data_IF_112757050571
#
_entry.id   IF_112757050571
#
_cell.length_a   1.000
_cell.length_b   1.000
_cell.length_c   1.000
_cell.angle_alpha   90.00
_cell.angle_beta   90.00
_cell.angle_gamma   90.00
#
_symmetry.space_group_name_H-M   'P 1'
#
loop_
_entity.id
_entity.type
_entity.pdbx_description
1 polymer ?
#
# COMPACT_ATOMS: atom_id res chain seq x y z
N UNK A 1 -20.33 -14.87 -13.95
CA UNK A 1 -19.07 -14.62 -13.41
C UNK A 1 -19.73 -15.60 -11.99
N UNK A 2 -18.83 -16.51 -11.55
CA UNK A 2 -19.28 -17.74 -10.54
C UNK A 2 -18.76 -17.67 -9.07
N UNK A 3 -17.71 -16.78 -9.27
CA UNK A 3 -16.66 -16.73 -8.31
C UNK A 3 -16.34 -15.14 -8.46
N UNK A 4 -16.54 -14.57 -7.38
CA UNK A 4 -15.82 -13.46 -7.03
C UNK A 4 -14.76 -13.33 -6.02
N UNK A 5 -14.77 -14.50 -4.95
CA UNK A 5 -13.46 -14.29 -4.05
C UNK A 5 -12.79 -15.78 -4.56
N UNK A 6 -11.38 -15.49 -4.25
CA UNK A 6 -10.45 -16.52 -4.40
C UNK A 6 -10.57 -17.98 -3.35
N UNK A 7 -11.10 -17.33 -2.17
CA UNK A 7 -11.45 -18.62 -1.13
C UNK A 7 -13.05 -18.74 -0.55
N UNK A 8 -12.86 -19.88 0.05
CA UNK A 8 -14.62 -20.42 0.11
C UNK A 8 -14.86 -21.11 -1.18
N UNK A 9 -16.21 -21.03 -1.55
CA UNK A 9 -17.04 -21.26 -2.61
C UNK A 9 -17.20 -20.44 -3.54
N UNK A 10 -16.16 -19.35 -3.40
CA UNK A 10 -16.11 -17.93 -4.50
C UNK A 10 -17.21 -16.83 -4.47
N UNK A 11 -17.87 -17.03 -3.65
CA UNK A 11 -19.23 -16.36 -3.14
C UNK A 11 -20.13 -16.40 -1.50
N UNK A 12 -20.05 -15.40 -0.84
CA UNK A 12 -20.76 -15.51 0.52
C UNK A 12 -21.42 -14.54 0.56
N UNK A 13 -21.86 -14.22 1.77
CA UNK A 13 -22.75 -12.63 2.75
C UNK A 13 -21.44 -12.93 3.80
N UNK A 14 -20.53 -11.35 3.85
CA UNK A 14 -19.67 -11.39 4.92
C UNK A 14 -20.20 -10.27 5.78
N UNK A 15 -19.66 -9.81 6.59
CA UNK A 15 -20.11 -8.82 7.62
C UNK A 15 -19.10 -8.03 7.96
N UNK A 16 -18.88 -6.77 7.36
CA UNK A 16 -17.29 -6.11 8.08
C UNK A 16 -17.70 -5.08 8.80
N UNK A 17 -17.67 -4.91 10.10
CA UNK A 17 -17.68 -3.78 11.20
C UNK A 17 -16.32 -3.22 11.63
N UNK A 18 -16.34 -1.82 11.19
CA UNK A 18 -15.16 -1.70 11.11
C UNK A 18 -14.69 -0.08 12.19
N UNK A 19 -13.71 -0.51 12.84
CA UNK A 19 -13.53 0.99 13.81
C UNK A 19 -12.07 1.58 13.42
N UNK A 20 -12.07 2.55 12.90
CA UNK A 20 -10.69 3.05 12.27
C UNK A 20 -10.48 4.45 13.41
N UNK A 21 -9.57 4.32 14.29
CA UNK A 21 -8.30 5.18 14.81
C UNK A 21 -7.13 5.92 14.21
N UNK A 22 -7.01 7.13 13.81
CA UNK A 22 -6.07 7.27 12.92
C UNK A 22 -5.29 8.73 14.13
N UNK A 23 -4.01 8.12 14.22
CA UNK A 23 -3.50 9.85 15.06
C UNK A 23 -1.63 10.37 14.09
N UNK A 24 -2.08 11.53 13.98
CA UNK A 24 -0.96 12.38 13.17
C UNK A 24 -0.82 13.41 13.34
N UNK A 25 0.96 13.55 12.99
CA UNK A 25 1.63 14.91 13.34
C UNK A 25 1.83 15.01 11.85
N UNK A 26 1.57 16.28 11.27
CA UNK A 26 1.65 17.41 10.43
C UNK A 26 2.72 18.23 10.76
N UNK A 27 3.86 18.45 10.64
CA UNK A 27 5.00 19.53 10.71
C UNK A 27 5.84 19.83 9.61
N UNK A 28 5.62 19.92 8.70
CA UNK A 28 5.75 20.43 7.35
C UNK A 28 5.66 21.95 6.52
N UNK A 29 7.00 22.13 6.28
CA UNK A 29 6.93 23.68 5.76
C UNK A 29 7.95 23.53 4.78
N UNK A 30 7.97 24.72 3.85
CA UNK A 30 7.07 25.81 4.04
C UNK A 30 5.70 25.86 3.18
N UNK A 31 5.82 24.74 2.60
CA UNK A 31 3.75 24.67 2.32
C UNK A 31 3.97 22.93 2.24
N UNK A 32 2.13 22.54 2.07
CA UNK A 32 1.73 21.63 2.03
C UNK A 32 1.95 20.62 0.40
N UNK A 33 1.77 21.77 -0.49
CA UNK A 33 1.86 21.25 -1.52
C UNK A 33 3.12 20.58 -2.17
N UNK A 34 4.48 21.46 -1.86
CA UNK A 34 5.48 20.99 -1.95
C UNK A 34 6.59 21.34 -0.73
N UNK A 35 6.49 20.52 0.51
CA UNK A 35 7.30 20.52 1.55
C UNK A 35 8.63 20.60 1.01
N UNK A 36 9.74 21.05 2.38
CA UNK A 36 11.11 21.23 1.87
C UNK A 36 11.63 20.93 3.40
N UNK A 37 11.45 20.82 4.45
CA UNK A 37 11.20 20.96 5.68
C UNK A 37 10.22 20.52 6.48
N UNK A 38 11.07 19.38 7.78
CA UNK A 38 9.90 18.70 8.63
C UNK A 38 9.47 17.49 8.12
N UNK A 39 8.36 17.02 9.16
CA UNK A 39 7.68 16.03 9.15
C UNK A 39 6.45 15.58 8.60
N UNK A 40 6.29 14.52 8.80
CA UNK A 40 4.21 13.82 8.81
C UNK A 40 4.90 12.87 9.20
N UNK A 41 3.94 12.32 10.43
CA UNK A 41 3.52 11.24 10.80
C UNK A 41 2.42 10.37 10.79
N UNK A 42 2.25 9.35 11.03
CA UNK A 42 0.54 8.70 10.96
C UNK A 42 0.69 7.66 10.99
N UNK A 43 -0.09 7.19 11.97
CA UNK A 43 -0.87 5.27 12.75
C UNK A 43 -1.76 5.66 12.95
N UNK A 44 -2.29 4.59 12.01
CA UNK A 44 -3.62 4.29 12.08
C UNK A 44 -3.70 2.65 12.68
N UNK A 45 -4.60 2.75 13.53
CA UNK A 45 -5.37 1.18 13.75
C UNK A 45 -7.05 1.18 13.29
N UNK A 46 -7.01 -0.27 12.66
CA UNK A 46 -8.45 -0.16 12.48
C UNK A 46 -8.89 -1.61 12.93
N UNK A 47 -9.86 -1.74 13.55
CA UNK A 47 -10.42 -2.78 14.80
C UNK A 47 -11.54 -3.30 14.31
N UNK A 48 -11.98 -4.57 14.31
CA UNK A 48 -13.41 -4.97 14.20
C UNK A 48 -13.49 -5.85 15.57
N UNK A 49 -14.74 -6.04 15.63
CA UNK A 49 -15.13 -6.47 17.13
C UNK A 49 -15.03 -8.41 16.78
N UNK A 50 -13.86 -8.77 17.77
CA UNK A 50 -13.90 -10.21 18.12
C UNK A 50 -14.82 -10.66 18.08
N UNK A 51 -15.93 -11.11 17.05
CA UNK A 51 -16.79 -12.15 17.52
C UNK A 51 -16.81 -13.54 18.03
N UNK A 52 -15.34 -13.78 17.67
CA UNK A 52 -15.49 -15.44 18.06
C UNK A 52 -15.14 -15.45 19.74
N UNK A 53 -14.93 -14.59 20.56
CA UNK A 53 -15.25 -14.48 22.05
C UNK A 53 -16.34 -14.43 22.60
N UNK A 54 -17.46 -14.21 21.73
CA UNK A 54 -19.27 -13.97 21.69
C UNK A 54 -20.00 -15.44 21.23
N UNK A 55 -18.86 -16.37 20.96
CA UNK A 55 -19.38 -17.82 20.77
C UNK A 55 -18.93 -18.67 21.25
N UNK A 56 -18.81 -19.81 21.60
CA UNK A 56 -18.44 -20.87 21.85
C UNK A 56 -18.15 -22.17 20.72
N UNK A 57 -18.26 -21.48 19.08
CA UNK A 57 -18.49 -22.42 18.16
C UNK A 57 -16.84 -22.92 17.81
N UNK A 58 -16.63 -24.31 17.32
CA UNK A 58 -15.45 -24.98 16.70
C UNK A 58 -15.45 -25.04 15.59
N UNK A 59 -14.78 -23.49 16.03
CA UNK A 59 -14.01 -22.83 14.06
C UNK A 59 -13.06 -24.01 13.48
N UNK A 60 -12.54 -25.09 14.05
CA UNK A 60 -11.66 -25.77 12.93
C UNK A 60 -12.30 -26.60 12.34
N UNK A 61 -13.83 -26.92 12.31
CA UNK A 61 -15.02 -28.00 11.68
C UNK A 61 -15.42 -27.12 10.61
N UNK A 62 -15.68 -25.96 10.48
CA UNK A 62 -16.59 -25.28 9.87
C UNK A 62 -15.86 -24.73 8.19
N UNK A 63 -16.76 -24.55 7.92
CA UNK A 63 -16.66 -24.10 6.49
C UNK A 63 -15.74 -22.36 5.87
N UNK A 64 -15.04 -21.98 5.10
CA UNK A 64 -14.37 -20.66 5.10
C UNK A 64 -15.52 -19.81 5.19
N UNK A 65 -16.55 -19.90 4.74
CA UNK A 65 -17.71 -19.33 4.14
C UNK A 65 -18.83 -18.89 5.62
N UNK A 66 -18.71 -20.08 6.59
CA UNK A 66 -18.92 -19.77 7.79
C UNK A 66 -18.29 -19.09 9.03
N UNK A 67 -16.27 -19.77 8.41
CA UNK A 67 -15.75 -19.23 9.45
C UNK A 67 -15.57 -17.59 9.28
N UNK A 68 -15.45 -17.41 8.05
CA UNK A 68 -15.83 -15.65 7.77
C UNK A 68 -16.75 -14.84 7.85
N UNK A 69 -17.69 -15.59 8.20
CA UNK A 69 -18.56 -14.87 7.69
C UNK A 69 -18.93 -13.63 8.83
N UNK A 70 -18.74 -13.19 10.30
CA UNK A 70 -18.19 -12.06 10.39
C UNK A 70 -17.03 -11.86 10.71
N UNK A 71 -16.10 -10.93 10.08
CA UNK A 71 -15.11 -10.45 9.50
C UNK A 71 -14.46 -9.76 11.21
N UNK A 72 -13.33 -10.67 11.58
CA UNK A 72 -12.35 -10.12 12.93
C UNK A 72 -11.16 -9.89 12.83
N UNK A 73 -10.35 -9.15 12.76
CA UNK A 73 -9.25 -8.66 12.50
C UNK A 73 -8.51 -7.33 13.04
N UNK A 74 -7.46 -7.19 13.09
CA UNK A 74 -7.05 -5.93 13.52
C UNK A 74 -5.80 -5.93 12.77
N UNK A 75 -5.73 -3.99 12.07
CA UNK A 75 -4.88 -3.63 11.14
C UNK A 75 -4.38 -2.43 11.49
N UNK A 76 -2.73 -2.36 11.58
CA UNK A 76 -1.96 -1.39 11.61
C UNK A 76 -1.36 -0.88 10.79
N UNK A 77 -1.37 0.36 10.43
CA UNK A 77 -0.17 1.02 9.84
C UNK A 77 0.12 2.01 10.25
N UNK A 78 1.79 2.41 9.73
CA UNK A 78 2.18 3.66 10.29
C UNK A 78 3.32 3.98 9.22
N UNK A 79 3.19 5.19 8.32
CA UNK A 79 3.67 6.01 8.17
C UNK A 79 4.53 7.03 8.41
N UNK A 80 5.45 7.40 7.62
CA UNK A 80 6.51 8.15 8.66
C UNK A 80 7.19 8.56 7.17
N UNK A 81 7.01 10.20 7.16
CA UNK A 81 7.34 10.91 5.53
C UNK A 81 8.64 11.95 6.18
N UNK A 82 9.66 12.17 6.30
CA UNK A 82 10.31 13.34 6.49
C UNK A 82 11.36 14.12 5.21
N UNK A 83 11.27 15.23 5.11
CA UNK A 83 11.95 16.22 4.14
C UNK A 83 12.92 17.36 4.44
N UNK A 84 14.02 17.20 4.11
CA UNK A 84 15.32 18.05 4.27
C UNK A 84 15.25 18.68 2.93
N UNK A 85 15.64 19.99 3.42
CA UNK A 85 16.38 20.70 2.02
C UNK A 85 17.64 21.05 2.06
N UNK A 86 18.53 19.94 1.22
CA UNK A 86 19.83 20.24 1.17
C UNK A 86 21.07 21.07 -0.09
N UNK A 87 20.28 21.37 -0.39
CA UNK A 87 20.42 22.71 -1.35
C UNK A 87 19.35 23.70 -1.28
N UNK A 88 19.28 25.04 -2.35
CA UNK A 88 18.33 25.67 -1.96
C UNK A 88 17.47 25.16 -3.64
N UNK A 89 16.05 24.92 -2.96
CA UNK A 89 15.34 24.22 -3.76
C UNK A 89 15.21 22.89 -4.12
N UNK A 90 16.43 22.27 -3.94
CA UNK A 90 16.74 20.81 -3.58
C UNK A 90 16.45 20.17 -2.34
N UNK A 91 15.45 19.06 -2.59
CA UNK A 91 14.83 18.44 -1.41
C UNK A 91 14.90 16.79 -1.05
N UNK A 92 15.23 16.61 -0.74
CA UNK A 92 15.33 14.88 0.01
C UNK A 92 13.93 14.39 0.81
N UNK A 93 13.17 13.83 0.39
CA UNK A 93 12.33 13.24 0.77
C UNK A 93 12.76 11.62 1.34
N UNK A 94 12.21 11.46 2.65
CA UNK A 94 12.32 9.74 2.76
C UNK A 94 10.81 9.70 3.62
N UNK A 95 10.72 8.41 2.39
CA UNK A 95 9.06 7.85 3.29
C UNK A 95 9.46 6.45 3.66
N UNK A 96 8.67 6.06 5.02
CA UNK A 96 8.45 4.78 5.24
C UNK A 96 6.74 4.69 5.29
N UNK A 97 6.58 3.47 4.32
CA UNK A 97 5.17 2.66 5.03
C UNK A 97 5.33 1.40 5.36
N UNK A 98 4.49 1.04 6.60
CA UNK A 98 4.39 0.04 7.09
C UNK A 98 2.83 -0.61 7.62
N UNK A 99 2.72 -1.95 6.96
CA UNK A 99 1.25 -1.97 7.28
C UNK A 99 1.45 -3.66 8.01
N UNK A 100 0.68 -4.20 8.87
CA UNK A 100 0.15 -5.42 9.40
C UNK A 100 -1.43 -5.58 9.68
N UNK A 101 -1.43 -6.75 9.16
CA UNK A 101 -2.57 -7.30 9.30
C UNK A 101 -2.78 -8.42 10.15
N UNK A 102 -3.47 -8.48 11.29
CA UNK A 102 -3.47 -9.61 12.56
C UNK A 102 -4.47 -10.14 12.78
N UNK A 103 -4.79 -11.56 13.08
CA UNK A 103 -6.26 -11.87 13.52
C UNK A 103 -6.50 -12.17 15.01
N UNK A 104 -7.91 -12.14 15.65
CA UNK A 104 -7.75 -12.02 17.09
C UNK A 104 -7.47 -13.74 17.69
N UNK A 105 -8.13 -14.56 16.98
CA UNK A 105 -8.04 -16.00 16.97
C UNK A 105 -7.32 -16.36 15.88
N UNK A 106 -6.86 -17.67 16.53
CA UNK A 106 -5.58 -18.63 15.39
C UNK A 106 -6.76 -19.86 14.87
N UNK A 107 -7.70 -20.08 15.33
CA UNK A 107 -7.98 -20.94 14.90
C UNK A 107 -8.80 -20.79 13.50
N UNK A 108 -9.64 -19.25 13.69
CA UNK A 108 -9.56 -18.33 12.65
C UNK A 108 -8.57 -18.23 11.41
N UNK A 109 -7.63 -18.00 11.80
CA UNK A 109 -6.42 -17.31 10.85
C UNK A 109 -7.08 -15.61 10.22
N UNK A 110 -5.43 -15.51 9.76
CA UNK A 110 -6.45 -14.22 9.01
C UNK A 110 -6.68 -13.85 8.06
N UNK A 111 -7.89 -13.24 7.97
CA UNK A 111 -8.70 -12.82 7.13
C UNK A 111 -8.27 -13.00 5.56
N UNK A 112 -9.18 -13.03 4.61
CA UNK A 112 -8.64 -13.19 3.41
C UNK A 112 -9.45 -11.52 2.84
N UNK A 113 -10.00 -11.03 3.64
CA UNK A 113 -10.57 -9.82 3.65
C UNK A 113 -9.11 -8.68 3.47
N UNK A 114 -9.17 -7.49 3.40
CA UNK A 114 -8.40 -5.99 3.83
C UNK A 114 -7.05 -6.46 4.08
N UNK A 115 -6.33 -6.96 2.98
CA UNK A 115 -4.96 -7.75 2.85
C UNK A 115 -4.44 -6.18 1.88
N UNK A 116 -3.65 -6.27 2.12
CA UNK A 116 -2.25 -5.42 1.14
C UNK A 116 -1.60 -5.99 -0.28
N UNK A 117 -2.03 -5.42 -1.04
CA UNK A 117 -1.67 -5.34 -2.26
C UNK A 117 -0.31 -4.26 -2.91
N UNK A 118 0.44 -5.32 -3.32
CA UNK A 118 1.69 -4.14 -3.22
C UNK A 118 2.23 -4.26 -5.26
N UNK A 119 2.76 -2.97 -5.96
CA UNK A 119 3.15 -2.78 -6.73
C UNK A 119 2.38 -1.75 -7.90
N UNK A 120 2.82 -1.31 -8.68
CA UNK A 120 2.92 -0.65 -9.93
C UNK A 120 2.26 0.63 -9.54
N UNK A 121 1.15 1.32 -9.54
CA UNK A 121 0.37 2.86 -9.55
C UNK A 121 -0.46 3.18 -8.61
N UNK A 122 -0.82 1.97 -8.19
CA UNK A 122 -1.98 1.90 -7.27
C UNK A 122 -3.61 2.37 -7.43
N UNK A 123 -3.65 3.14 -8.86
CA UNK A 123 -5.03 2.79 -9.33
C UNK A 123 -5.41 1.50 -9.63
N UNK A 124 -4.86 0.53 -9.78
CA UNK A 124 -6.09 -0.51 -10.18
C UNK A 124 -6.75 -1.30 -8.95
N UNK A 125 -7.38 -2.03 -8.91
CA UNK A 125 -8.45 -2.64 -8.09
C UNK A 125 -9.78 -1.79 -7.18
N UNK A 126 -9.61 -0.31 -8.19
CA UNK A 126 -11.34 0.13 -7.18
C UNK A 126 -12.26 -0.75 -7.34
N UNK A 127 -12.61 -1.58 -8.05
CA UNK A 127 -13.86 -2.91 -8.16
C UNK A 127 -13.46 -4.13 -7.52
N UNK A 128 -12.92 -3.85 -6.71
CA UNK A 128 -12.69 -5.22 -5.79
C UNK A 128 -13.77 -5.22 -4.90
N UNK A 129 -14.45 -6.50 -3.90
CA UNK A 129 -15.65 -6.38 -3.09
C UNK A 129 -14.88 -7.04 -1.44
N UNK A 130 -13.91 -7.30 -1.99
CA UNK A 130 -12.62 -8.07 -0.55
C UNK A 130 -12.06 -6.61 0.35
N UNK A 131 -12.27 -5.88 0.39
CA UNK A 131 -11.42 -4.72 0.86
C UNK A 131 -10.27 -4.16 0.64
N UNK A 132 -9.35 -5.12 -0.37
CA UNK A 132 -8.34 -4.91 -0.40
C UNK A 132 -7.14 -3.72 -0.51
N UNK A 133 -6.69 -3.41 0.14
CA UNK A 133 -5.58 -2.09 -0.09
C UNK A 133 -4.45 -2.34 -1.34
N UNK A 134 -4.28 -0.61 -1.41
CA UNK A 134 -3.24 -0.86 -3.11
C UNK A 134 -2.23 -0.20 -2.12
N UNK A 135 -1.05 -0.62 -2.22
CA UNK A 135 0.03 0.02 -2.29
C UNK A 135 0.73 0.15 -3.58
N UNK A 136 0.92 1.49 -4.57
CA UNK A 136 1.53 1.74 -5.39
C UNK A 136 3.27 1.46 -5.30
N UNK A 137 3.90 0.77 -6.29
CA UNK A 137 4.94 1.26 -6.04
C UNK A 137 5.76 0.37 -7.75
N UNK A 138 6.63 1.78 -8.05
CA UNK A 138 6.90 2.14 -9.06
C UNK A 138 7.99 1.07 -10.06
N UNK A 139 7.78 1.28 -11.35
CA UNK A 139 9.20 0.15 -11.93
C UNK A 139 8.59 -1.05 -11.86
N UNK A 140 7.50 -1.73 -11.18
CA UNK A 140 7.28 -3.35 -11.33
C UNK A 140 5.46 -2.77 -11.76
N UNK A 141 4.86 -3.73 -12.61
CA UNK A 141 3.65 -3.81 -12.98
C UNK A 141 2.74 -3.74 -11.85
N UNK A 142 1.80 -3.89 -12.09
CA UNK A 142 -0.11 -3.37 -10.44
C UNK A 142 -0.27 -5.36 -10.16
N UNK A 143 0.14 -4.76 -8.82
CA UNK A 143 0.11 -5.82 -7.82
C UNK A 143 0.96 -7.45 -7.96
N UNK A 144 1.89 -6.93 -9.17
CA UNK A 144 2.85 -7.81 -8.79
C UNK A 144 3.59 -8.55 -7.89
N UNK A 145 3.91 -7.62 -7.30
CA UNK A 145 5.17 -8.23 -5.63
C UNK A 145 4.12 -8.75 -4.51
N UNK A 146 2.66 -8.88 -4.55
CA UNK A 146 1.98 -9.55 -3.77
C UNK A 146 1.91 -10.90 -3.79
N UNK A 147 2.13 -12.02 -2.74
CA UNK A 147 2.63 -13.02 -2.78
C UNK A 147 1.24 -13.59 -3.48
N UNK A 148 1.89 -14.83 -4.26
CA UNK A 148 1.67 -15.93 -4.90
C UNK A 148 0.69 -15.24 -6.31
N UNK A 149 0.60 -13.85 -6.23
CA UNK A 149 0.11 -13.46 -7.97
C UNK A 149 0.83 -14.26 -8.62
N UNK A 150 2.09 -14.64 -8.87
CA UNK A 150 2.33 -15.83 -10.31
C UNK A 150 1.80 -17.11 -10.43
N UNK A 151 0.82 -17.52 -9.35
CA UNK A 151 -0.29 -18.94 -9.01
C UNK A 151 -1.38 -18.50 -9.76
N UNK A 152 -2.03 -16.78 -10.20
CA UNK A 152 -3.45 -16.74 -10.52
C UNK A 152 -4.10 -16.97 -9.26
N UNK A 153 -3.31 -16.57 -8.01
CA UNK A 153 -3.82 -17.05 -6.56
C UNK A 153 -3.44 -15.74 -5.61
N UNK A 154 -3.76 -14.45 -6.28
CA UNK A 154 -3.54 -13.06 -5.62
C UNK A 154 -4.16 -13.02 -4.39
N UNK A 155 -3.60 -13.22 -3.26
CA UNK A 155 -4.16 -13.56 -1.89
C UNK A 155 -3.90 -12.63 -1.29
N UNK A 156 -3.04 -11.51 -1.56
CA UNK A 156 -2.81 -10.44 -1.02
C UNK A 156 -1.57 -10.33 0.23
N UNK A 157 -0.68 -9.80 0.63
CA UNK A 157 0.13 -9.66 1.96
C UNK A 157 -0.63 -9.43 3.26
N UNK A 158 -0.31 -9.75 4.05
CA UNK A 158 -0.08 -9.57 5.28
C UNK A 158 0.23 -8.63 6.51
N UNK A 159 1.35 -8.32 6.15
CA UNK A 159 2.37 -7.64 5.83
C UNK A 159 3.12 -6.86 4.71
N UNK A 160 3.47 -6.00 5.00
CA UNK A 160 4.05 -4.98 4.15
C UNK A 160 5.11 -3.89 4.45
N UNK A 161 5.80 -3.48 3.89
CA UNK A 161 7.05 -2.32 3.93
C UNK A 161 7.22 -1.52 2.55
N UNK A 162 7.32 -0.68 2.76
CA UNK A 162 7.77 0.23 1.69
C UNK A 162 8.75 1.36 2.04
N UNK A 163 9.81 1.55 1.87
CA UNK A 163 10.75 2.66 1.76
C UNK A 163 10.93 3.31 0.61
N UNK A 164 10.66 4.78 0.20
CA UNK A 164 11.07 5.58 -0.67
C UNK A 164 11.80 6.97 -0.37
N UNK A 165 12.82 6.81 -1.26
CA UNK A 165 13.35 8.22 -1.73
C UNK A 165 13.20 9.05 -2.44
N UNK A 166 13.16 10.39 -2.10
CA UNK A 166 13.20 11.15 -3.68
C UNK A 166 13.50 12.55 -3.64
N UNK A 167 14.65 12.48 -4.50
CA UNK A 167 15.12 14.02 -4.69
C UNK A 167 14.55 14.58 -5.81
N UNK A 168 14.07 15.79 -5.31
CA UNK A 168 12.71 16.60 -5.82
C UNK A 168 13.38 17.95 -5.69
N UNK A 169 13.13 18.61 -7.28
CA UNK A 169 13.33 19.95 -7.79
C UNK A 169 12.50 20.65 -8.12
N UNK A 170 11.72 21.96 -7.54
CA UNK A 170 10.80 22.48 -8.16
C UNK A 170 11.18 23.23 -9.40
N UNK A 171 10.07 23.40 -10.51
CA UNK A 171 10.67 23.90 -11.82
C UNK A 171 9.27 25.03 -11.93
N UNK A 172 8.02 25.10 -10.96
CA UNK A 172 7.32 26.05 -10.63
C UNK A 172 6.56 26.05 -9.27
N UNK A 173 6.83 26.87 -8.63
CA UNK A 173 5.89 27.01 -7.47
C UNK A 173 4.71 28.09 -7.44
N UNK A 174 3.99 28.43 -8.29
CA UNK A 174 2.60 28.84 -8.81
C UNK A 174 1.28 28.39 -7.80
N UNK A 175 0.91 28.84 -7.01
CA UNK A 175 -0.37 28.02 -6.29
C UNK A 175 -1.14 27.46 -7.80
N UNK A 176 -1.55 28.40 -8.52
CA UNK A 176 -2.26 27.65 -9.56
C UNK A 176 -1.82 26.55 -10.28
N UNK A 177 -0.46 26.55 -10.81
CA UNK A 177 -0.03 25.16 -11.31
C UNK A 177 1.43 24.97 -10.23
N UNK A 178 1.62 24.12 -9.62
CA UNK A 178 3.02 23.63 -8.68
C UNK A 178 3.45 22.24 -9.61
N UNK A 179 4.53 22.76 -9.81
CA UNK A 179 5.08 21.72 -10.57
C UNK A 179 6.67 21.52 -10.36
N UNK A 180 6.76 20.03 -9.99
CA UNK A 180 7.96 19.70 -9.99
C UNK A 180 8.64 18.75 -10.36
N UNK A 181 9.92 18.71 -10.27
CA UNK A 181 10.54 17.18 -11.02
C UNK A 181 11.08 16.48 -9.70
N UNK A 182 11.00 15.41 -10.11
CA UNK A 182 11.71 14.29 -9.57
C UNK A 182 12.69 12.80 -9.78
N UNK A 183 13.82 12.50 -9.16
CA UNK A 183 14.23 11.14 -8.95
C UNK A 183 13.95 10.23 -8.18
N UNK A 184 13.47 9.26 -7.99
CA UNK A 184 12.97 8.33 -6.55
C UNK A 184 14.16 7.16 -6.62
N UNK A 185 14.07 6.59 -5.61
CA UNK A 185 14.83 4.77 -5.76
C UNK A 185 13.51 4.54 -4.30
N UNK A 186 12.99 3.61 -4.36
CA UNK A 186 11.81 2.47 -4.10
C UNK A 186 12.40 0.92 -3.61
N UNK A 187 11.96 0.64 -2.18
CA UNK A 187 12.05 -0.73 -2.08
C UNK A 187 11.20 -0.91 -1.36
N UNK A 188 10.16 -2.59 -1.68
CA UNK A 188 9.19 -2.51 -0.91
C UNK A 188 8.57 -3.58 -1.09
N UNK A 189 8.31 -4.68 -0.52
CA UNK A 189 7.38 -6.05 -0.66
C UNK A 189 6.49 -6.33 0.78
N UNK A 190 5.03 -7.51 -0.12
CA UNK A 190 4.24 -7.73 0.79
C UNK A 190 4.67 -9.21 0.72
N UNK A 191 4.01 -9.32 2.18
CA UNK A 191 4.64 -11.07 2.71
C UNK A 191 3.27 -11.66 3.41
N UNK A 192 3.43 -13.14 2.78
CA UNK A 192 1.84 -13.76 3.50
C UNK A 192 1.87 -13.53 4.61
N UNK A 193 2.71 -14.01 5.96
CA UNK A 193 2.64 -13.98 7.32
C UNK A 193 3.57 -13.23 7.78
N UNK A 194 2.79 -12.66 9.33
CA UNK A 194 4.16 -11.80 9.93
C UNK A 194 5.27 -12.62 10.07
N UNK A 195 5.62 -13.89 10.52
CA UNK A 195 6.89 -14.63 10.74
C UNK A 195 7.79 -14.44 9.79
N UNK A 196 7.30 -14.60 8.35
CA UNK A 196 8.45 -14.15 6.84
C UNK A 196 8.56 -12.89 6.85
N UNK A 197 7.99 -12.22 7.95
CA UNK A 197 8.48 -10.41 7.59
C UNK A 197 10.16 -10.39 7.64
N UNK A 198 10.56 -10.10 6.41
CA UNK A 198 12.17 -9.39 6.28
C UNK A 198 12.21 -8.27 5.43
N UNK A 199 12.42 -6.89 6.65
CA UNK A 199 12.61 -5.34 5.90
C UNK A 199 13.62 -5.39 5.05
N UNK A 200 14.98 -6.57 5.20
CA UNK A 200 16.19 -6.13 4.06
C UNK A 200 15.99 -7.20 2.90
N UNK A 201 14.91 -7.45 2.52
CA UNK A 201 14.68 -8.94 1.52
C UNK A 201 13.64 -8.11 0.51
N UNK A 202 13.95 -6.72 0.18
CA UNK A 202 13.21 -6.00 -0.97
C UNK A 202 13.14 -6.02 -2.14
N UNK A 203 11.94 -5.92 -2.70
CA UNK A 203 12.10 -5.49 -4.13
C UNK A 203 12.71 -4.11 -4.63
N UNK A 204 13.81 -3.35 -5.28
CA UNK A 204 14.10 -2.37 -6.09
C UNK A 204 13.88 -1.54 -6.89
N UNK A 205 13.39 -0.05 -6.96
CA UNK A 205 13.30 0.25 -8.05
C UNK A 205 14.16 1.63 -7.64
N UNK A 206 14.62 2.29 -9.41
CA UNK A 206 14.36 3.75 -9.40
C UNK A 206 13.89 4.38 -10.53
N UNK A 207 13.87 5.60 -10.36
CA UNK A 207 13.33 6.19 -11.68
C UNK A 207 13.33 7.99 -11.79
N UNK A 208 12.58 8.06 -12.49
CA UNK A 208 12.35 9.74 -12.87
C UNK A 208 11.03 10.08 -12.70
N UNK A 209 10.32 11.32 -12.85
CA UNK A 209 8.96 11.94 -13.11
C UNK A 209 8.92 13.16 -12.30
N UNK A 210 7.62 13.60 -12.67
CA UNK A 210 7.28 15.38 -12.24
C UNK A 210 5.30 14.87 -11.83
N UNK A 211 5.57 15.68 -11.14
CA UNK A 211 4.40 15.97 -10.21
C UNK A 211 3.81 17.57 -10.97
N UNK A 212 2.88 17.52 -11.18
CA UNK A 212 1.92 18.80 -11.40
C UNK A 212 0.69 18.65 -10.22
N UNK A 213 0.50 20.07 -9.76
CA UNK A 213 -1.17 20.28 -8.77
C UNK A 213 -1.63 21.07 -9.64
N UNK A 214 -2.71 20.84 -9.48
CA UNK A 214 -3.62 21.86 -10.11
C UNK A 214 -4.87 22.07 -9.06
N UNK A 215 -5.40 22.88 -8.75
CA UNK A 215 -6.43 23.31 -7.87
C UNK A 215 -7.36 22.77 -7.90
N UNK A 216 -8.51 22.74 -8.95
CA UNK A 216 -9.37 21.17 -9.61
C UNK A 216 -8.78 20.26 -9.56
N UNK A 217 -8.29 19.83 -9.78
CA UNK A 217 -7.49 18.23 -10.26
C UNK A 217 -6.78 17.48 -9.05
N UNK A 218 -5.98 18.35 -8.53
CA UNK A 218 -5.49 17.96 -7.22
C UNK A 218 -3.57 17.41 -7.84
N UNK A 219 -3.37 16.65 -7.45
CA UNK A 219 -1.85 16.36 -7.65
C UNK A 219 -2.04 14.82 -9.00
N UNK A 220 -1.32 15.31 -10.25
CA UNK A 220 -0.87 14.49 -11.01
C UNK A 220 0.81 14.01 -10.96
N UNK A 221 0.92 12.73 -11.23
CA UNK A 221 2.02 12.01 -11.78
C UNK A 221 2.42 11.43 -12.24
N UNK A 222 3.32 11.62 -13.17
CA UNK A 222 3.89 10.95 -14.24
C UNK A 222 5.20 10.15 -14.12
N UNK A 223 5.30 9.28 -13.59
CA UNK A 223 6.78 8.46 -13.40
C UNK A 223 7.33 7.56 -14.40
N UNK A 224 8.53 7.06 -14.81
CA UNK A 224 9.35 6.73 -15.47
C UNK A 224 10.16 5.52 -14.62
N UNK A 225 9.73 4.35 -14.45
CA UNK A 225 10.39 3.27 -13.00
C UNK A 225 10.98 2.40 -13.60
N UNK A 226 12.15 1.86 -13.12
CA UNK A 226 13.09 0.49 -13.33
C UNK A 226 13.08 -0.63 -12.28
N UNK A 227 12.29 -1.26 -12.32
CA UNK A 227 12.49 -2.59 -11.06
C UNK A 227 13.45 -3.21 -11.77
N UNK A 228 14.55 -3.60 -10.52
CA UNK A 228 16.06 -4.69 -10.67
C UNK A 228 15.88 -5.61 -10.60
N UNK A 229 14.86 -6.12 -9.73
CA UNK A 229 14.99 -6.97 -8.99
C UNK A 229 13.56 -8.19 -9.91
N UNK A 230 14.18 -9.65 -10.81
CA UNK A 230 13.24 -9.97 -11.47
C UNK A 230 11.70 -10.75 -10.14
N UNK A 231 10.50 -10.53 -10.74
CA UNK A 231 9.68 -11.26 -10.10
C UNK A 231 9.55 -12.52 -10.23
N UNK A 232 9.64 -13.36 -9.34
CA UNK A 232 9.35 -14.90 -9.42
C UNK A 232 8.47 -15.64 -10.43
N UNK A 233 8.44 -16.02 -11.61
CA UNK A 233 6.89 -16.70 -12.09
C UNK A 233 6.46 -15.56 -12.99
N UNK A 234 6.85 -14.62 -12.98
CA UNK A 234 6.60 -13.14 -13.50
C UNK A 234 6.86 -12.60 -14.97
N UNK A 235 7.88 -13.12 -15.69
CA UNK A 235 8.67 -12.26 -17.05
C UNK A 235 8.33 -10.86 -17.33
N UNK A 236 8.98 -10.09 -16.96
CA UNK A 236 8.71 -8.67 -17.57
C UNK A 236 8.08 -8.02 -16.69
N UNK A 237 7.57 -8.26 -15.19
CA UNK A 237 6.66 -7.54 -14.08
C UNK A 237 7.34 -6.43 -13.63
N UNK A 238 9.03 -6.62 -13.85
CA UNK A 238 10.32 -5.72 -13.38
C UNK A 238 10.18 -5.19 -14.56
N UNK A 239 11.57 -4.40 -14.77
CA UNK A 239 12.29 -3.57 -15.52
C UNK A 239 11.40 -2.32 -16.23
N UNK A 240 11.39 -1.74 -17.05
CA UNK A 240 11.07 0.13 -17.53
C UNK A 240 9.47 0.18 -17.43
N UNK A 241 9.15 0.50 -16.74
CA UNK A 241 7.67 0.74 -16.21
C UNK A 241 6.94 2.16 -16.45
N UNK A 242 6.09 2.86 -17.00
CA UNK A 242 5.14 3.73 -17.24
C UNK A 242 4.27 3.99 -16.04
N UNK A 243 4.52 4.66 -14.93
CA UNK A 243 3.20 5.24 -14.23
C UNK A 243 2.59 6.38 -14.44
N UNK A 244 1.15 6.25 -13.74
CA UNK A 244 0.65 7.76 -13.96
C UNK A 244 -0.12 7.59 -12.65
N UNK A 245 0.06 8.96 -11.35
CA UNK A 245 -1.03 8.98 -10.39
C UNK A 245 -1.67 10.08 -10.00
N UNK A 246 -2.93 9.70 -9.45
CA UNK A 246 -3.71 10.49 -9.25
C UNK A 246 -4.03 11.13 -7.63
N UNK A 247 -3.79 12.29 -7.21
CA UNK A 247 -4.05 12.17 -5.69
C UNK A 247 -2.81 11.44 -5.28
N UNK A 248 -3.03 10.86 -4.27
CA UNK A 248 -2.03 9.97 -3.17
C UNK A 248 -1.61 8.28 -3.43
N UNK A 249 -2.58 7.83 -4.72
CA UNK A 249 -2.55 6.35 -5.25
C UNK A 249 -1.22 5.58 -5.11
N UNK A 250 -0.29 6.70 -5.08
CA UNK A 250 1.34 6.53 -5.43
C UNK A 250 2.28 6.93 -3.92
N UNK A 251 1.53 7.83 -3.59
CA UNK A 251 2.25 8.99 -2.84
C UNK A 251 1.90 8.67 -1.23
#
# INVERSE_FOLDING_TARGET
YTTIFTFGAGSGIYHNFTHNIALGRNSTAPSYIYPRTGSNLSFSVELTPPYSIFTDADYTKMSDNEKYKWIEYHKWKFEATYFLEVAPKFVIMGRLKYGFLGSYNSEIGITPFERFYLGGDGLSGYNNLDGREIIGMRGYGNETLTPYYYQDRNVGGTVYCKYTLEMRYPLSLNPSATIYALAFLEAGKAWLYHPMFNPFDLYRSAGFGMRVFLPMFGMLGLDWGYGFDEVPGLPGANGGQFHFSINQSID
#
